data_IF_734429921494
#
_entry.id   IF_734429921494
#
_cell.length_a   1.000
_cell.length_b   1.000
_cell.length_c   1.000
_cell.angle_alpha   90.00
_cell.angle_beta   90.00
_cell.angle_gamma   90.00
#
_symmetry.space_group_name_H-M   'P 1'
#
loop_
_entity.id
_entity.type
_entity.pdbx_description
1 polymer ?
#
# COMPACT_ATOMS: atom_id res chain seq x y z
N UNK A 1 -14.38 -6.22 -48.60
CA UNK A 1 -13.10 -5.79 -48.44
C UNK A 1 -12.60 -5.67 -46.72
N UNK A 2 -13.81 -5.70 -45.95
CA UNK A 2 -13.76 -4.99 -44.41
C UNK A 2 -13.27 -6.25 -43.42
N UNK A 3 -12.89 -7.45 -43.87
CA UNK A 3 -12.42 -8.67 -42.67
C UNK A 3 -10.93 -8.39 -41.96
N UNK A 4 -10.19 -7.52 -42.76
CA UNK A 4 -8.82 -7.22 -42.18
C UNK A 4 -8.24 -5.82 -41.42
N UNK A 5 -9.36 -4.86 -41.57
CA UNK A 5 -9.16 -4.30 -41.01
C UNK A 5 -9.26 -4.27 -39.50
N UNK A 6 -10.80 -5.20 -39.09
CA UNK A 6 -10.65 -4.76 -37.89
C UNK A 6 -9.83 -5.96 -37.06
N UNK A 7 -9.02 -6.73 -37.53
CA UNK A 7 -7.85 -7.60 -36.81
C UNK A 7 -6.88 -6.35 -36.41
N UNK A 8 -6.76 -5.61 -37.21
CA UNK A 8 -5.50 -4.53 -37.02
C UNK A 8 -6.09 -3.68 -36.12
N UNK A 9 -7.09 -2.81 -35.86
CA UNK A 9 -7.66 -2.23 -35.23
C UNK A 9 -7.99 -2.83 -33.76
N UNK A 10 -8.17 -4.20 -33.81
CA UNK A 10 -8.23 -4.90 -32.34
C UNK A 10 -6.83 -5.57 -31.58
N UNK A 11 -6.18 -5.30 -32.97
CA UNK A 11 -4.44 -5.47 -32.46
C UNK A 11 -3.57 -4.31 -31.73
N UNK A 12 -4.21 -2.94 -32.40
CA UNK A 12 -4.02 -2.03 -31.68
C UNK A 12 -4.35 -1.94 -30.54
N UNK A 13 -5.90 -2.16 -30.64
CA UNK A 13 -6.44 -1.84 -28.82
C UNK A 13 -5.75 -3.29 -27.86
N UNK A 14 -5.70 -4.06 -27.76
CA UNK A 14 -5.07 -4.84 -26.94
C UNK A 14 -3.30 -4.22 -26.60
N UNK A 15 -2.55 -3.87 -27.82
CA UNK A 15 -1.82 -3.93 -27.41
C UNK A 15 -1.91 -1.99 -26.51
N UNK A 16 -2.83 -0.80 -26.65
CA UNK A 16 -3.15 0.16 -25.85
C UNK A 16 -3.58 -0.32 -24.73
N UNK A 17 -4.26 -1.57 -24.57
CA UNK A 17 -4.60 -1.48 -23.23
C UNK A 17 -3.27 -1.88 -22.44
N UNK A 18 -2.63 -3.22 -23.14
CA UNK A 18 -1.63 -3.99 -22.70
C UNK A 18 -0.60 -2.50 -22.56
N UNK A 19 -0.52 -1.43 -22.74
CA UNK A 19 0.76 -0.36 -22.35
C UNK A 19 -0.13 0.82 -21.07
N UNK A 20 -1.60 1.06 -21.93
CA UNK A 20 -1.99 2.03 -20.75
C UNK A 20 -2.28 1.57 -19.24
N UNK A 21 -2.68 0.17 -19.57
CA UNK A 21 -3.25 -0.46 -17.99
C UNK A 21 -1.65 -0.23 -16.50
N UNK A 22 -0.68 -0.60 -17.15
CA UNK A 22 0.60 -0.73 -16.37
C UNK A 22 0.63 0.69 -16.27
N UNK A 23 0.88 1.23 -17.29
CA UNK A 23 0.84 2.98 -16.59
C UNK A 23 0.11 3.90 -16.05
N UNK A 24 -1.47 3.51 -16.03
CA UNK A 24 -2.27 4.02 -15.31
C UNK A 24 -1.86 3.42 -13.66
N UNK A 25 -1.71 2.16 -13.64
CA UNK A 25 -1.39 1.86 -11.96
C UNK A 25 0.05 2.39 -11.93
N UNK A 26 1.15 2.45 -12.14
CA UNK A 26 1.90 3.19 -11.87
C UNK A 26 1.78 5.14 -11.49
N UNK A 27 1.08 5.74 -12.72
CA UNK A 27 0.62 6.95 -12.05
C UNK A 27 -0.49 6.54 -10.96
N UNK A 28 -1.13 5.62 -10.69
CA UNK A 28 -2.02 5.46 -9.78
C UNK A 28 -0.95 5.36 -7.95
N UNK A 29 -0.21 4.35 -8.25
CA UNK A 29 0.69 4.46 -6.55
C UNK A 29 1.44 5.31 -6.82
N UNK A 30 1.98 6.26 -7.69
CA UNK A 30 2.49 6.95 -7.08
C UNK A 30 2.54 8.60 -7.06
N UNK A 31 1.29 9.04 -7.45
CA UNK A 31 0.47 9.80 -7.21
C UNK A 31 -0.61 9.64 -6.38
N UNK A 32 -0.98 8.46 -5.51
CA UNK A 32 -1.51 8.32 -4.67
C UNK A 32 -1.84 9.26 -3.22
N UNK A 33 -2.47 10.97 -3.87
CA UNK A 33 -2.48 11.74 -2.54
C UNK A 33 -3.04 11.60 -1.27
N UNK A 34 -2.92 12.09 -0.50
CA UNK A 34 -2.85 11.40 1.05
C UNK A 34 -4.10 12.29 1.93
N UNK A 35 -4.77 11.15 2.60
CA UNK A 35 -4.97 11.57 3.91
C UNK A 35 -4.25 12.64 4.58
N UNK A 36 -4.88 13.53 4.98
CA UNK A 36 -3.83 15.11 5.88
C UNK A 36 -3.19 14.31 7.25
N UNK A 37 -1.69 14.56 7.21
CA UNK A 37 -1.19 14.27 8.31
C UNK A 37 -1.63 13.98 9.50
N UNK A 38 -1.84 12.84 10.13
CA UNK A 38 -3.23 12.68 11.61
C UNK A 38 -2.68 12.72 12.53
N UNK A 39 -1.49 12.90 12.86
CA UNK A 39 -0.88 12.51 14.34
C UNK A 39 0.67 13.04 14.64
N UNK A 40 0.75 13.28 15.99
CA UNK A 40 2.32 13.91 15.68
C UNK A 40 3.15 12.95 15.76
N UNK A 41 3.14 11.36 15.86
CA UNK A 41 3.71 10.81 15.49
C UNK A 41 4.24 10.47 13.98
N UNK A 42 3.20 10.99 12.92
CA UNK A 42 3.19 10.73 11.82
C UNK A 42 3.88 12.21 11.69
N UNK A 43 4.09 12.99 12.37
CA UNK A 43 5.00 14.59 12.03
C UNK A 43 6.63 14.52 12.21
N UNK A 44 6.53 13.13 13.17
CA UNK A 44 8.12 13.06 13.74
C UNK A 44 9.15 12.02 12.07
N UNK A 45 8.01 11.44 11.33
CA UNK A 45 8.74 10.60 11.13
C UNK A 45 7.68 10.51 9.26
N UNK A 46 8.23 12.11 8.65
CA UNK A 46 7.64 11.85 7.27
C UNK A 46 8.07 11.33 6.22
N UNK A 47 9.27 10.73 6.65
CA UNK A 47 9.52 9.52 5.09
C UNK A 47 8.77 8.82 5.28
N UNK A 48 9.61 7.62 6.92
CA UNK A 48 8.75 6.21 6.85
C UNK A 48 6.55 6.35 6.35
N UNK A 49 6.52 7.66 6.52
CA UNK A 49 4.91 8.09 6.13
C UNK A 49 4.77 8.20 4.85
N UNK A 50 5.89 8.67 3.99
CA UNK A 50 5.62 8.77 2.74
C UNK A 50 5.87 6.81 2.18
N UNK A 51 6.77 6.43 2.53
CA UNK A 51 6.77 5.29 2.13
C UNK A 51 5.48 4.54 2.43
N UNK A 52 5.22 4.09 3.75
CA UNK A 52 3.78 3.47 4.13
C UNK A 52 2.41 3.96 3.14
N UNK A 53 2.43 5.24 2.76
CA UNK A 53 1.73 5.82 2.16
C UNK A 53 1.50 5.11 0.70
N UNK A 54 2.74 5.05 -0.03
CA UNK A 54 2.79 4.73 -1.63
C UNK A 54 2.53 3.04 -1.29
N UNK A 55 3.02 2.38 -0.08
CA UNK A 55 2.97 0.79 -0.32
C UNK A 55 2.14 -0.11 0.93
N UNK A 56 1.72 0.94 1.94
CA UNK A 56 1.21 -0.21 2.72
C UNK A 56 -0.45 0.46 2.71
N UNK A 57 -0.77 1.69 2.58
CA UNK A 57 -2.00 2.78 3.26
C UNK A 57 -2.87 1.95 2.33
N UNK A 58 -3.05 1.52 1.18
CA UNK A 58 -3.88 1.05 0.07
C UNK A 58 -5.07 0.04 0.20
N UNK A 59 -4.15 -0.88 1.23
CA UNK A 59 -5.01 -2.39 2.12
C UNK A 59 -5.04 -2.13 3.21
N UNK A 60 -4.36 -1.53 3.89
CA UNK A 60 -3.49 -1.14 5.56
C UNK A 60 -4.56 0.10 6.03
N UNK A 61 -5.66 1.40 5.20
CA UNK A 61 -5.86 2.35 5.84
C UNK A 61 -7.27 2.24 5.44
N UNK A 62 -8.46 2.53 5.98
CA UNK A 62 -9.87 2.59 5.29
C UNK A 62 -10.17 3.72 4.19
N UNK A 63 -10.89 3.70 3.52
CA UNK A 63 -11.47 4.57 2.73
C UNK A 63 -10.29 5.08 2.06
N UNK A 64 -9.33 4.68 1.54
CA UNK A 64 -7.96 4.78 0.55
C UNK A 64 -8.98 4.96 -0.86
N UNK A 65 -8.60 6.00 -1.74
CA UNK A 65 -9.03 6.03 -3.04
C UNK A 65 -8.92 4.82 -3.90
N UNK A 66 -9.59 4.08 -4.45
CA UNK A 66 -9.72 2.96 -5.03
C UNK A 66 -9.64 3.11 -6.91
N UNK A 67 -9.09 2.50 -7.84
CA UNK A 67 -8.88 2.32 -9.20
C UNK A 67 -10.62 2.40 -9.79
N UNK A 68 -10.58 3.15 -10.40
CA UNK A 68 -11.68 3.56 -11.75
C UNK A 68 -12.20 1.81 -11.85
N UNK A 69 -11.68 0.55 -11.97
CA UNK A 69 -11.68 -0.75 -12.44
C UNK A 69 -12.30 -1.22 -11.30
N UNK A 70 -12.45 -0.37 -9.70
CA UNK A 70 -12.30 -1.15 -8.69
C UNK A 70 -14.18 -1.92 -8.45
N UNK A 71 -15.07 -0.51 -8.78
CA UNK A 71 -16.58 -1.24 -8.81
C UNK A 71 -16.88 -2.31 -10.34
N UNK A 72 -15.91 -3.01 -11.19
CA UNK A 72 -16.55 -3.64 -11.47
C UNK A 72 -16.43 -5.18 -11.53
N UNK A 73 -17.66 -5.72 -11.90
CA UNK A 73 -17.92 -7.35 -11.31
C UNK A 73 -16.25 -8.04 -11.61
N UNK A 74 -15.94 -9.36 -10.67
CA UNK A 74 -14.85 -9.71 -10.92
C UNK A 74 -13.92 -9.16 -9.94
N UNK A 75 -13.58 -7.28 -10.33
CA UNK A 75 -11.98 -7.14 -9.75
C UNK A 75 -12.87 -6.62 -8.16
N UNK A 76 -13.83 -6.29 -7.92
CA UNK A 76 -14.29 -5.62 -6.77
C UNK A 76 -14.50 -7.06 -5.54
N UNK A 77 -14.58 -7.93 -5.87
CA UNK A 77 -15.06 -8.34 -4.98
C UNK A 77 -13.60 -9.72 -4.74
N UNK A 78 -12.37 -9.38 -5.43
CA UNK A 78 -11.37 -9.53 -5.08
C UNK A 78 -10.32 -8.98 -4.62
N UNK A 79 -10.18 -7.37 -4.69
CA UNK A 79 -10.00 -6.23 -4.39
C UNK A 79 -10.18 -6.22 -2.79
N UNK A 80 -11.86 -5.89 -2.60
CA UNK A 80 -12.46 -6.31 -1.45
C UNK A 80 -12.59 -7.17 -1.23
N UNK A 81 -11.91 -8.50 -0.99
CA UNK A 81 -11.64 -9.63 -0.23
C UNK A 81 -9.78 -9.52 0.49
N UNK A 82 -9.26 -8.81 -0.23
CA UNK A 82 -8.04 -8.62 0.02
C UNK A 82 -8.00 -7.51 0.93
N UNK A 83 -8.46 -6.52 0.79
CA UNK A 83 -8.83 -5.20 1.38
C UNK A 83 -9.43 -6.15 3.17
N UNK A 84 -10.05 -6.05 3.23
CA UNK A 84 -10.82 -6.77 4.18
C UNK A 84 -10.35 -7.87 5.03
N UNK A 85 -9.16 -8.38 4.59
CA UNK A 85 -8.09 -9.58 5.22
C UNK A 85 -7.15 -8.73 5.95
N UNK A 86 -6.55 -7.92 4.83
CA UNK A 86 -5.92 -6.83 5.27
C UNK A 86 -5.98 -5.91 6.66
N UNK A 87 -7.27 -5.33 6.70
CA UNK A 87 -7.39 -4.70 7.62
C UNK A 87 -7.96 -5.46 8.86
N UNK A 88 -8.20 -6.61 8.61
CA UNK A 88 -8.16 -7.37 9.65
C UNK A 88 -6.88 -7.93 10.37
N UNK A 89 -5.94 -8.05 9.77
CA UNK A 89 -4.66 -8.12 10.05
C UNK A 89 -4.33 -6.36 10.97
N UNK A 90 -4.44 -5.70 10.13
CA UNK A 90 -3.68 -4.41 10.68
C UNK A 90 -4.30 -3.38 10.20
N UNK A 91 -5.26 -2.95 11.36
CA UNK A 91 -4.89 -1.06 10.67
C UNK A 91 -4.38 -0.10 11.13
N UNK A 92 -4.04 0.33 10.04
CA UNK A 92 -2.51 1.48 10.47
C UNK A 92 -3.03 2.78 10.90
N UNK A 93 -4.30 3.02 10.35
CA UNK A 93 -4.88 3.99 10.57
C UNK A 93 -5.25 4.67 12.74
N UNK A 94 -5.99 3.11 12.59
CA UNK A 94 -5.99 2.93 14.13
C UNK A 94 -5.22 2.84 14.78
N UNK A 95 -4.08 2.04 14.49
CA UNK A 95 -2.69 1.88 15.22
C UNK A 95 -1.59 3.32 15.38
N UNK A 96 -1.84 4.05 14.51
CA UNK A 96 -0.84 4.87 14.31
C UNK A 96 -1.85 6.29 14.35
N UNK A 97 -2.64 6.33 14.18
CA UNK A 97 -3.14 8.38 14.33
C UNK A 97 -3.53 8.36 15.81
N UNK A 98 -2.85 7.86 17.23
CA UNK A 98 -3.34 7.74 18.27
C UNK A 98 -1.68 8.29 18.74
N UNK A 99 -1.02 8.07 20.33
CA UNK A 99 -0.16 8.14 21.06
C UNK A 99 0.43 6.61 20.99
N UNK A 100 2.09 7.10 20.79
CA UNK A 100 3.46 5.69 20.86
C UNK A 100 2.70 4.90 22.07
N UNK A 101 2.45 5.23 22.75
CA UNK A 101 1.66 4.17 24.11
C UNK A 101 0.72 3.29 23.56
N UNK A 102 -0.19 3.86 22.69
CA UNK A 102 -1.45 3.25 23.04
C UNK A 102 -0.98 2.10 21.59
N UNK A 103 -0.25 2.04 20.96
CA UNK A 103 0.40 0.44 19.76
C UNK A 103 0.26 -0.19 20.63
N UNK A 104 -0.43 -1.34 19.56
CA UNK A 104 -0.61 -2.73 19.89
C UNK A 104 1.13 -3.30 20.10
N UNK A 105 1.58 -3.99 20.71
CA UNK A 105 2.93 -4.92 20.00
C UNK A 105 2.84 -6.21 19.18
N UNK A 106 1.78 -6.25 19.71
CA UNK A 106 1.43 -7.38 18.50
C UNK A 106 1.70 -7.04 17.13
N UNK A 107 0.99 -5.64 16.71
CA UNK A 107 1.27 -4.93 15.68
C UNK A 107 2.60 -4.81 15.37
N UNK A 108 3.13 -4.38 16.14
CA UNK A 108 4.81 -4.09 15.66
C UNK A 108 5.95 -5.00 15.73
N UNK A 109 5.46 -6.02 16.32
CA UNK A 109 6.00 -7.75 15.53
C UNK A 109 5.56 -8.22 14.88
N UNK A 110 4.43 -7.85 13.83
CA UNK A 110 3.99 -8.41 12.52
C UNK A 110 4.23 -7.49 11.85
N UNK A 111 4.54 -6.11 11.92
CA UNK A 111 5.17 -4.80 11.13
C UNK A 111 6.46 -5.67 10.87
N UNK A 112 7.61 -5.37 11.67
CA UNK A 112 8.74 -6.47 11.78
C UNK A 112 8.81 -7.59 11.06
N UNK A 113 8.29 -8.09 11.13
CA UNK A 113 8.40 -9.76 10.46
C UNK A 113 7.90 -9.50 9.37
N UNK A 114 6.94 -8.92 8.27
CA UNK A 114 6.69 -8.43 7.29
C UNK A 114 7.68 -7.76 6.58
N UNK A 115 8.40 -6.68 7.43
CA UNK A 115 9.77 -6.11 6.65
C UNK A 115 10.78 -7.38 6.69
N UNK A 116 11.16 -8.27 7.55
CA UNK A 116 11.99 -8.87 7.59
C UNK A 116 12.06 -10.09 7.03
N UNK A 117 10.49 -10.25 6.34
CA UNK A 117 10.73 -11.58 5.33
C UNK A 117 10.36 -11.34 4.19
N UNK A 118 10.29 -9.44 3.92
CA UNK A 118 10.11 -8.96 2.54
C UNK A 118 8.35 -9.39 2.17
N UNK A 119 7.77 -9.64 2.76
CA UNK A 119 6.52 -10.71 2.49
C UNK A 119 5.50 -9.81 2.45
N UNK A 120 5.53 -8.52 2.31
CA UNK A 120 4.73 -7.57 1.71
C UNK A 120 5.48 -6.20 1.05
N UNK A 121 4.96 -5.85 -0.31
CA UNK A 121 3.38 -5.88 0.03
C UNK A 121 3.19 -7.39 -1.21
N UNK A 122 2.28 -8.28 -0.94
CA UNK A 122 2.21 -9.64 -1.51
C UNK A 122 2.35 -9.88 -2.98
N UNK A 123 3.60 -10.56 -3.42
CA UNK A 123 3.34 -10.68 -4.90
C UNK A 123 2.56 -10.95 -6.09
N UNK A 124 1.77 -11.20 -5.78
CA UNK A 124 0.25 -10.96 -6.46
C UNK A 124 -0.09 -9.88 -6.78
N UNK A 125 -0.05 -8.66 -5.25
CA UNK A 125 -0.35 -7.39 -6.00
C UNK A 125 0.82 -6.71 -6.52
N UNK A 126 2.29 -7.22 -6.33
CA UNK A 126 3.65 -6.30 -6.95
C UNK A 126 3.23 -6.68 -8.40
N UNK A 127 2.75 -8.08 -8.91
CA UNK A 127 2.31 -8.17 -10.38
C UNK A 127 2.02 -7.18 -11.16
N UNK A 128 0.82 -6.46 -10.65
CA UNK A 128 -0.08 -5.49 -10.98
C UNK A 128 0.73 -3.92 -10.73
N UNK A 129 1.01 -3.81 -9.37
CA UNK A 129 1.64 -2.99 -8.75
C UNK A 129 3.10 -2.89 -8.09
N UNK A 130 4.45 -3.12 -9.65
CA UNK A 130 5.48 -2.99 -9.47
C UNK A 130 6.32 -2.08 -8.25
N UNK A 131 5.83 -0.67 -8.48
CA UNK A 131 6.24 0.25 -7.93
C UNK A 131 5.99 0.01 -6.29
N UNK A 132 5.19 -0.33 -6.13
CA UNK A 132 5.02 -0.91 -4.31
C UNK A 132 5.79 -1.79 -3.86
N UNK A 133 6.76 -2.41 -4.23
CA UNK A 133 7.51 -3.38 -4.01
C UNK A 133 8.40 -2.66 -3.12
N UNK A 134 8.62 -2.96 -1.67
CA UNK A 134 9.97 -2.49 -0.86
C UNK A 134 11.24 -2.13 -1.51
N UNK A 135 11.64 -1.57 -1.72
CA UNK A 135 12.98 -1.53 -1.60
C UNK A 135 14.07 -1.73 -0.47
N UNK A 136 15.74 -1.88 -0.68
CA UNK A 136 16.53 -2.17 0.75
C UNK A 136 16.04 -0.97 1.36
N UNK A 137 16.22 0.26 0.72
CA UNK A 137 15.75 1.86 1.34
C UNK A 137 15.14 1.66 2.12
N UNK A 138 13.89 1.21 1.60
CA UNK A 138 12.53 1.63 2.24
C UNK A 138 12.57 0.77 3.29
N UNK A 139 13.13 -0.93 3.59
CA UNK A 139 12.99 -1.57 4.39
C UNK A 139 13.88 -0.55 5.58
N UNK A 140 14.84 -0.01 5.30
CA UNK A 140 16.10 0.51 5.88
C UNK A 140 15.14 1.13 6.72
N UNK A 141 14.83 2.49 6.35
CA UNK A 141 13.70 3.29 6.81
C UNK A 141 12.39 3.09 7.80
N UNK A 142 11.75 1.90 7.28
CA UNK A 142 11.15 1.44 7.78
C UNK A 142 11.27 0.41 9.34
N UNK A 143 12.63 -0.16 9.13
CA UNK A 143 12.78 -0.81 10.28
C UNK A 143 13.57 0.04 11.35
N UNK A 144 13.97 1.02 10.78
CA UNK A 144 14.83 2.07 11.97
C UNK A 144 13.42 2.66 12.79
N UNK A 145 12.40 3.25 11.81
CA UNK A 145 11.03 4.14 12.88
C UNK A 145 10.57 3.10 13.73
N UNK A 146 10.20 1.81 13.11
CA UNK A 146 9.57 0.75 13.96
C UNK A 146 10.47 0.56 14.78
N UNK A 147 12.16 0.76 15.48
CA UNK A 147 12.81 1.02 16.25
C UNK A 147 12.72 1.85 17.07
N UNK A 148 12.64 3.15 16.80
CA UNK A 148 12.90 4.15 17.52
C UNK A 148 11.03 4.49 18.01
N UNK A 149 10.03 4.04 17.66
CA UNK A 149 8.45 3.63 17.65
C UNK A 149 8.85 2.91 19.14
N UNK A 150 9.44 1.48 19.30
CA UNK A 150 9.39 0.95 20.35
C UNK A 150 10.27 1.55 21.52
N UNK A 151 10.88 2.53 21.27
CA UNK A 151 11.90 3.13 22.18
C UNK A 151 11.11 4.02 22.93
N UNK A 152 10.10 5.02 22.41
CA UNK A 152 9.66 6.02 22.81
C UNK A 152 8.10 5.27 23.37
N UNK A 153 7.32 4.42 23.05
CA UNK A 153 6.78 3.14 23.84
C UNK A 153 6.93 2.87 24.99
N UNK A 154 8.40 2.50 25.27
CA UNK A 154 9.03 1.78 26.38
C UNK A 154 9.34 3.21 27.34
N UNK A 155 9.81 4.25 27.29
CA UNK A 155 9.96 5.61 27.75
C UNK A 155 8.46 6.11 28.23
N UNK A 156 7.38 6.35 27.31
CA UNK A 156 6.11 6.78 27.79
C UNK A 156 5.28 5.79 28.54
N UNK A 157 5.53 4.70 28.89
CA UNK A 157 5.36 3.15 30.09
C UNK A 157 6.05 3.11 31.14
N UNK A 158 6.97 4.05 31.55
CA UNK A 158 8.23 4.09 32.27
C UNK A 158 7.84 5.45 33.00
#
# INVERSE_FOLDING_TARGET
MVKKEWLTWAGAAVVAVGVMFPLYNYWLDTNRTRTPIISPMQRAYPEAVAIMQAKCFACHVPDVEKPWYYPLPGAHQVMQADIDEALGKLNMEEAFGREPASVPDSMLVKIEKVLKKGSMPPLKYVALHWSTRLSDHDTAVLTRWLSDLKARKAETMA
#
